data_IF_429604375723
#
_entry.id   IF_429604375723
#
_cell.length_a   1.000
_cell.length_b   1.000
_cell.length_c   1.000
_cell.angle_alpha   90.00
_cell.angle_beta   90.00
_cell.angle_gamma   90.00
#
_symmetry.space_group_name_H-M   'P 1'
#
loop_
_entity.id
_entity.type
_entity.pdbx_description
1 polymer ?
#
# COMPACT_ATOMS: atom_id res chain seq x y z
N UNK A 1 -22.74 -0.39 8.40
CA UNK A 1 -22.86 1.26 8.47
C UNK A 1 -21.34 1.07 9.18
N UNK A 2 -20.36 1.91 8.65
CA UNK A 2 -18.87 1.65 9.02
C UNK A 2 -19.18 3.19 9.52
N UNK A 3 -18.76 3.56 11.42
CA UNK A 3 -18.68 4.36 11.81
C UNK A 3 -17.42 5.54 12.65
N UNK A 4 -16.89 6.72 11.98
CA UNK A 4 -15.59 7.10 12.51
C UNK A 4 -15.07 6.59 13.75
N UNK A 5 -13.70 6.28 13.97
CA UNK A 5 -13.36 6.58 15.56
C UNK A 5 -13.47 7.61 16.16
N UNK A 6 -13.30 8.98 16.02
CA UNK A 6 -13.71 9.66 16.50
C UNK A 6 -15.26 9.77 17.16
N UNK A 7 -16.08 9.46 16.64
CA UNK A 7 -17.63 8.91 16.53
C UNK A 7 -17.84 8.58 17.50
N UNK A 8 -17.33 7.07 17.60
CA UNK A 8 -16.74 5.80 18.55
C UNK A 8 -16.50 6.20 20.08
N UNK A 9 -15.39 7.54 19.65
CA UNK A 9 -14.69 7.36 21.41
C UNK A 9 -15.79 8.22 21.67
N UNK A 10 -16.19 9.59 20.90
CA UNK A 10 -16.88 10.38 21.42
C UNK A 10 -18.77 9.77 22.32
N UNK A 11 -18.73 8.68 21.86
CA UNK A 11 -20.21 8.32 22.29
C UNK A 11 -19.65 7.20 23.30
N UNK A 12 -18.06 6.29 23.31
CA UNK A 12 -18.13 5.43 24.80
C UNK A 12 -16.66 5.71 24.54
N UNK A 13 -16.67 7.20 25.54
CA UNK A 13 -15.17 7.75 26.55
C UNK A 13 -14.25 7.03 27.20
N UNK A 14 -15.26 5.34 27.60
CA UNK A 14 -14.49 4.69 28.22
C UNK A 14 -14.53 3.61 28.02
N UNK A 15 -14.67 3.13 26.20
CA UNK A 15 -14.49 1.90 26.37
C UNK A 15 -13.36 1.74 25.27
N UNK A 16 -13.06 0.70 26.47
CA UNK A 16 -11.76 -0.23 25.45
C UNK A 16 -12.13 -0.50 24.25
N UNK A 17 -11.58 -0.41 22.99
CA UNK A 17 -12.49 -0.56 21.50
C UNK A 17 -11.52 -1.77 21.34
N UNK A 18 -11.34 -3.18 22.30
CA UNK A 18 -10.76 -4.06 21.25
C UNK A 18 -11.25 -4.35 20.11
N UNK A 19 -10.03 -4.00 19.62
CA UNK A 19 -10.13 -4.43 17.91
C UNK A 19 -10.23 -6.04 17.94
N UNK A 20 -11.25 -6.63 17.23
CA UNK A 20 -11.23 -7.61 17.26
C UNK A 20 -10.06 -8.84 16.97
N UNK A 21 -9.25 -8.02 16.18
CA UNK A 21 -7.89 -9.16 15.73
C UNK A 21 -7.34 -8.98 16.99
N UNK A 22 -7.05 -8.15 17.89
CA UNK A 22 -6.31 -8.10 18.94
C UNK A 22 -6.62 -9.32 19.80
N UNK A 23 -7.79 -10.15 19.83
CA UNK A 23 -8.02 -10.25 20.87
C UNK A 23 -8.28 -11.93 20.40
N UNK A 24 -8.23 -12.31 18.60
CA UNK A 24 -8.24 -13.36 18.18
C UNK A 24 -6.84 -13.80 18.02
N UNK A 25 -5.67 -13.50 18.87
CA UNK A 25 -4.47 -13.68 18.18
C UNK A 25 -4.08 -15.04 19.04
N UNK A 26 -4.96 -15.89 19.98
CA UNK A 26 -4.56 -16.92 20.82
C UNK A 26 -5.80 -18.22 20.03
N UNK A 27 -4.74 -18.35 19.30
CA UNK A 27 -5.35 -19.97 18.97
C UNK A 27 -4.03 -20.44 18.56
N UNK A 28 -3.63 -21.37 19.26
CA UNK A 28 -2.24 -22.05 19.57
C UNK A 28 -1.89 -23.24 18.38
N UNK A 29 -1.90 -23.11 17.14
CA UNK A 29 -1.01 -23.96 16.35
C UNK A 29 -0.25 -23.52 15.32
N UNK A 30 0.89 -24.10 15.00
CA UNK A 30 1.68 -23.73 13.97
C UNK A 30 2.39 -22.43 14.13
N UNK A 31 3.89 -22.73 14.85
CA UNK A 31 4.28 -21.59 14.80
C UNK A 31 4.95 -22.27 13.22
N UNK A 32 4.54 -21.25 12.11
CA UNK A 32 5.21 -21.12 10.82
C UNK A 32 6.44 -20.27 11.14
N UNK A 33 7.37 -20.85 10.95
CA UNK A 33 8.30 -19.86 10.73
C UNK A 33 8.48 -18.57 10.50
N UNK A 34 8.64 -17.72 10.84
CA UNK A 34 8.43 -16.61 10.27
C UNK A 34 9.52 -16.32 8.90
N UNK A 35 9.01 -15.97 7.83
CA UNK A 35 10.08 -16.27 6.54
C UNK A 35 11.06 -15.80 6.74
N UNK A 36 12.34 -16.05 6.66
CA UNK A 36 13.54 -15.20 6.82
C UNK A 36 13.35 -13.85 5.92
N UNK A 37 14.03 -13.50 7.11
CA UNK A 37 14.30 -11.74 6.51
C UNK A 37 15.12 -11.89 5.18
N UNK A 38 14.15 -11.46 4.00
CA UNK A 38 14.49 -11.32 2.30
C UNK A 38 13.85 -10.39 2.26
N UNK A 39 14.48 -8.90 2.22
CA UNK A 39 13.85 -8.05 1.64
C UNK A 39 14.05 -8.46 -0.02
N UNK A 40 13.06 -7.48 -0.81
CA UNK A 40 12.87 -7.92 -2.54
C UNK A 40 13.03 -6.34 -2.89
N UNK A 41 13.87 -6.46 -4.01
CA UNK A 41 13.43 -5.29 -4.69
C UNK A 41 12.63 -5.76 -5.91
N UNK A 42 11.25 -4.95 -5.47
CA UNK A 42 10.32 -4.70 -6.83
C UNK A 42 10.42 -4.76 -7.84
N UNK A 43 11.78 -3.68 -8.46
CA UNK A 43 11.82 -3.46 -10.00
C UNK A 43 12.46 -5.16 -10.29
N UNK A 44 13.32 -5.59 -9.21
CA UNK A 44 14.11 -6.63 -10.69
C UNK A 44 13.05 -7.80 -10.08
N UNK A 45 11.97 -7.94 -9.55
CA UNK A 45 11.25 -9.06 -9.15
C UNK A 45 10.02 -8.88 -10.21
N UNK A 46 9.95 -7.71 -10.31
CA UNK A 46 8.73 -7.88 -11.29
C UNK A 46 9.51 -7.51 -13.07
N UNK A 47 10.63 -7.68 -12.96
CA UNK A 47 11.28 -6.88 -14.66
C UNK A 47 11.60 -5.63 -15.07
N UNK A 48 10.98 -4.77 -14.54
CA UNK A 48 10.70 -3.55 -14.22
C UNK A 48 11.84 -2.42 -14.64
N UNK A 49 11.54 -1.20 -15.19
CA UNK A 49 13.25 -0.26 -15.82
C UNK A 49 13.38 0.05 -14.14
N UNK A 50 14.98 0.66 -14.26
CA UNK A 50 15.58 1.70 -13.22
C UNK A 50 14.71 2.80 -12.92
N UNK A 51 14.04 2.88 -14.01
CA UNK A 51 12.79 4.64 -14.01
C UNK A 51 11.23 4.32 -13.87
N UNK A 52 11.49 2.86 -13.51
CA UNK A 52 9.38 2.72 -13.51
C UNK A 52 9.39 3.07 -11.90
N UNK A 53 8.29 3.93 -12.00
CA UNK A 53 7.20 4.55 -10.95
C UNK A 53 6.39 3.31 -10.52
N UNK A 54 6.72 3.03 -9.35
CA UNK A 54 5.49 2.03 -8.39
C UNK A 54 4.73 2.76 -7.74
N UNK A 55 3.54 2.22 -7.59
CA UNK A 55 2.57 2.77 -7.07
C UNK A 55 2.09 1.37 -5.66
N UNK A 56 1.88 1.55 -4.69
CA UNK A 56 1.29 -0.06 -3.88
C UNK A 56 0.20 0.10 -2.82
N UNK A 57 -0.70 -0.59 -3.32
CA UNK A 57 -1.77 -1.46 -2.91
C UNK A 57 -1.50 -2.03 -1.54
N UNK A 58 -1.37 -1.96 -0.46
CA UNK A 58 -1.48 -2.63 0.91
C UNK A 58 -2.58 -3.23 1.80
N UNK A 59 -3.03 -4.75 1.85
CA UNK A 59 -4.10 -4.63 2.39
C UNK A 59 -4.74 -6.19 2.00
N UNK A 60 -5.89 -6.34 2.70
CA UNK A 60 -6.66 -7.77 2.05
C UNK A 60 -7.55 -7.61 0.84
N UNK A 61 -7.31 -8.43 -0.61
CA UNK A 61 -7.99 -7.86 -1.74
C UNK A 61 -9.52 -8.59 -1.66
N UNK A 62 -10.56 -7.54 -0.56
CA UNK A 62 -11.73 -7.71 -0.09
C UNK A 62 -12.41 -6.41 -1.12
N UNK A 63 -13.84 -6.61 -0.80
CA UNK A 63 -14.38 -5.78 -2.37
C UNK A 63 -14.69 -4.47 -1.70
N UNK A 64 -14.69 -4.32 -0.51
CA UNK A 64 -14.79 -2.54 0.18
C UNK A 64 -13.79 -2.23 0.00
N UNK A 65 -12.56 -2.87 -0.52
CA UNK A 65 -10.85 -2.20 -0.37
C UNK A 65 -10.84 -1.43 -1.99
N UNK A 66 -11.89 -1.57 -2.91
CA UNK A 66 -12.20 -1.50 -3.95
C UNK A 66 -11.06 -1.04 -5.26
N UNK A 67 -9.81 -2.06 -4.71
CA UNK A 67 -9.11 -1.97 -5.67
C UNK A 67 -9.03 -1.97 -7.62
N UNK A 68 -10.21 -2.32 -7.72
CA UNK A 68 -10.34 -2.21 -9.04
C UNK A 68 -10.54 -1.09 -9.63
N UNK A 69 -10.72 -0.10 -8.40
CA UNK A 69 -10.36 1.45 -9.02
C UNK A 69 -8.84 1.62 -8.88
N UNK A 70 -8.41 0.90 -8.50
CA UNK A 70 -6.70 1.15 -8.13
C UNK A 70 -6.43 0.80 -9.98
N UNK A 71 -6.54 -0.49 -9.97
CA UNK A 71 -6.11 -0.46 -11.71
C UNK A 71 -6.99 0.54 -12.66
N UNK A 72 -8.23 0.81 -12.64
CA UNK A 72 -8.51 1.96 -13.17
C UNK A 72 -7.78 3.45 -13.16
N UNK A 73 -7.30 3.55 -12.45
CA UNK A 73 -6.24 4.99 -11.80
C UNK A 73 -5.10 4.22 -12.42
N UNK A 74 -4.34 3.18 -13.12
CA UNK A 74 -3.28 2.77 -13.81
C UNK A 74 -3.99 3.05 -15.25
N UNK A 75 -5.07 2.67 -15.63
CA UNK A 75 -5.61 3.28 -16.69
C UNK A 75 -5.52 4.56 -17.46
N UNK A 76 -6.12 5.49 -16.73
CA UNK A 76 -5.63 6.82 -16.49
C UNK A 76 -4.32 7.00 -16.74
N UNK A 77 -3.73 7.10 -15.77
CA UNK A 77 -2.03 6.86 -15.41
C UNK A 77 -1.07 6.17 -16.45
N UNK A 78 -1.42 5.55 -17.03
CA UNK A 78 -0.41 5.26 -18.18
C UNK A 78 -0.39 6.37 -19.76
N UNK A 79 -1.37 6.85 -19.77
CA UNK A 79 -1.53 7.83 -21.08
C UNK A 79 -0.72 9.32 -20.72
N UNK A 80 -0.41 9.33 -19.11
CA UNK A 80 0.23 10.41 -18.54
C UNK A 80 1.85 9.93 -18.67
N UNK A 81 2.11 8.96 -18.04
CA UNK A 81 3.07 8.27 -17.55
C UNK A 81 3.51 7.03 -18.22
N UNK A 82 4.50 6.64 -18.79
CA UNK A 82 4.81 5.54 -20.01
C UNK A 82 5.34 4.35 -19.04
N UNK A 83 5.45 4.57 -17.92
CA UNK A 83 6.60 3.52 -17.40
C UNK A 83 6.03 3.71 -15.69
N UNK A 84 4.61 3.44 -15.45
CA UNK A 84 3.93 3.64 -14.15
C UNK A 84 3.19 2.38 -14.29
N UNK A 85 3.76 1.81 -12.62
CA UNK A 85 3.02 0.39 -12.56
C UNK A 85 2.48 0.15 -10.78
N UNK A 86 1.44 -0.32 -10.83
CA UNK A 86 0.61 -0.69 -9.41
C UNK A 86 0.95 -1.92 -8.98
N UNK A 87 1.64 -1.89 -8.13
CA UNK A 87 1.32 -3.43 -6.80
C UNK A 87 0.84 -3.28 -6.07
N UNK A 88 -0.11 -4.91 -5.74
CA UNK A 88 -0.96 -4.73 -4.93
C UNK A 88 -0.48 -5.91 -4.34
N UNK A 89 0.29 -5.64 -2.77
CA UNK A 89 0.67 -6.57 -1.93
C UNK A 89 -0.44 -7.17 -1.04
N UNK A 90 -1.19 -8.44 -1.30
CA UNK A 90 -1.96 -9.05 -0.37
C UNK A 90 -2.86 -9.81 -1.11
N UNK A 91 -3.61 -10.67 -0.32
CA UNK A 91 -4.62 -11.69 -0.23
C UNK A 91 -5.72 -11.51 -0.25
N UNK A 92 -6.90 -12.16 -0.91
CA UNK A 92 -8.58 -12.08 -0.09
C UNK A 92 -8.95 -12.55 -1.49
N UNK A 93 -10.65 -12.56 -1.33
CA UNK A 93 -11.56 -13.21 -2.11
C UNK A 93 -11.83 -12.51 -3.79
N UNK A 94 -11.35 -11.08 -3.69
CA UNK A 94 -11.20 -10.80 -5.07
C UNK A 94 -9.80 -10.93 -5.83
N UNK A 95 -8.91 -11.47 -5.24
CA UNK A 95 -7.67 -11.69 -6.58
C UNK A 95 -8.03 -11.95 -7.42
N UNK A 96 -8.30 -13.11 -7.85
CA UNK A 96 -8.95 -13.55 -9.12
C UNK A 96 -9.70 -12.58 -10.34
N UNK A 97 -10.79 -11.98 -9.39
CA UNK A 97 -11.79 -10.95 -10.07
C UNK A 97 -10.57 -9.79 -10.63
N UNK A 98 -9.65 -9.34 -9.87
CA UNK A 98 -8.65 -8.45 -10.25
C UNK A 98 -7.99 -8.43 -11.38
N UNK A 99 -7.30 -9.83 -11.14
CA UNK A 99 -6.62 -10.14 -11.94
C UNK A 99 -7.38 -10.34 -13.65
N UNK A 100 -8.66 -10.62 -13.56
CA UNK A 100 -9.22 -10.53 -14.88
C UNK A 100 -9.60 -9.50 -14.97
N UNK A 101 -9.92 -8.25 -14.21
CA UNK A 101 -9.87 -6.81 -14.68
C UNK A 101 -8.90 -6.18 -15.30
N UNK A 102 -7.60 -6.89 -14.37
CA UNK A 102 -6.60 -5.82 -15.49
C UNK A 102 -6.10 -6.82 -16.70
N UNK A 103 -6.96 -8.40 -16.94
CA UNK A 103 -6.49 -8.63 -18.20
C UNK A 103 -7.56 -7.73 -19.35
N UNK A 104 -8.67 -8.05 -19.10
CA UNK A 104 -9.79 -7.04 -19.65
C UNK A 104 -9.63 -5.66 -19.96
N UNK A 105 -8.83 -4.55 -19.17
CA UNK A 105 -8.06 -3.91 -19.42
C UNK A 105 -7.11 -3.46 -20.34
N UNK A 106 -6.30 -5.06 -20.62
CA UNK A 106 -4.92 -4.92 -21.12
C UNK A 106 -3.91 -3.87 -20.48
N UNK A 107 -4.12 -4.07 -19.09
CA UNK A 107 -3.05 -3.04 -17.86
C UNK A 107 -2.05 -4.33 -17.45
N UNK A 108 -2.57 -5.80 -17.74
CA UNK A 108 -1.38 -6.90 -16.98
C UNK A 108 0.27 -6.30 -17.35
N UNK A 109 0.82 -5.81 -18.08
CA UNK A 109 1.94 -5.14 -17.41
C UNK A 109 2.08 -4.45 -16.54
N UNK A 110 1.26 -3.97 -16.18
CA UNK A 110 1.04 -2.83 -15.46
C UNK A 110 1.06 -3.16 -14.27
N UNK A 111 0.30 -4.30 -13.97
CA UNK A 111 -0.39 -4.32 -12.56
C UNK A 111 -0.23 -5.76 -12.11
N UNK A 112 0.54 -5.61 -10.81
CA UNK A 112 1.48 -6.75 -10.22
C UNK A 112 1.08 -7.18 -8.84
N UNK A 113 1.04 -8.65 -8.70
CA UNK A 113 0.26 -9.25 -7.36
C UNK A 113 1.62 -9.75 -6.59
N UNK A 114 1.47 -9.38 -5.25
CA UNK A 114 3.07 -9.57 -4.47
C UNK A 114 2.02 -10.26 -3.40
N UNK A 115 2.33 -12.07 -2.70
CA UNK A 115 2.40 -12.67 -1.81
C UNK A 115 2.91 -13.74 -2.06
N UNK A 116 3.48 -13.92 -1.02
CA UNK A 116 3.02 -13.98 0.98
C UNK A 116 3.83 -12.33 1.32
N UNK A 117 3.30 -11.88 2.42
CA UNK A 117 3.37 -10.74 2.82
C UNK A 117 4.85 -10.55 3.40
N UNK A 118 5.67 -9.67 2.80
CA UNK A 118 7.30 -9.68 3.05
C UNK A 118 7.21 -7.93 3.96
N UNK A 119 8.52 -7.92 4.95
CA UNK A 119 8.58 -6.29 5.31
C UNK A 119 7.86 -5.35 4.51
N UNK A 120 7.30 -5.08 5.28
CA UNK A 120 5.73 -3.80 4.66
C UNK A 120 6.88 -2.52 4.26
N UNK A 121 7.57 -2.61 5.53
CA UNK A 121 8.52 -1.08 5.53
C UNK A 121 9.50 -0.56 4.26
N UNK A 122 10.41 -2.46 4.06
CA UNK A 122 11.31 -2.54 3.06
C UNK A 122 10.15 -2.41 1.29
N UNK A 123 9.31 -2.33 1.34
CA UNK A 123 8.17 -2.35 0.33
C UNK A 123 8.10 -0.87 0.44
N UNK A 124 7.07 -0.44 1.21
CA UNK A 124 7.20 1.05 0.90
C UNK A 124 8.02 1.95 0.71
N UNK A 125 9.72 1.48 1.21
CA UNK A 125 10.53 2.52 0.83
C UNK A 125 10.60 2.27 -0.64
N UNK A 126 10.54 1.14 -1.61
CA UNK A 126 10.60 1.40 -2.76
C UNK A 126 9.75 1.98 -3.80
N UNK A 127 8.24 2.68 -3.15
CA UNK A 127 7.40 2.81 -3.94
C UNK A 127 7.12 4.66 -3.67
N UNK A 128 6.58 4.78 -5.07
CA UNK A 128 6.26 6.61 -4.75
C UNK A 128 4.96 6.90 -4.14
N UNK A 129 3.91 5.83 -4.02
CA UNK A 129 3.34 6.40 -3.09
C UNK A 129 2.35 5.13 -2.40
N UNK A 130 1.85 5.19 -1.38
CA UNK A 130 0.59 4.34 -1.29
C UNK A 130 -0.75 4.63 -1.69
N UNK A 131 -1.20 3.98 -1.95
CA UNK A 131 -2.82 4.52 -2.89
C UNK A 131 -3.62 3.09 -1.66
N UNK A 132 -5.12 4.00 -1.31
CA UNK A 132 -5.96 3.61 -0.52
C UNK A 132 -7.03 4.01 -1.41
N UNK A 133 -8.24 2.71 -1.78
CA UNK A 133 -9.45 3.04 -2.75
C UNK A 133 -10.37 2.88 -2.27
N UNK A 134 -9.93 2.37 -0.59
CA UNK A 134 -11.53 2.36 0.02
C UNK A 134 -12.17 4.00 0.59
N UNK A 135 -13.45 3.85 0.18
CA UNK A 135 -14.58 5.14 0.61
C UNK A 135 -15.06 4.96 1.79
N UNK A 136 -14.97 3.67 2.38
CA UNK A 136 -15.67 3.41 3.79
C UNK A 136 -15.22 2.20 4.92
N UNK A 137 -14.33 2.63 4.86
CA UNK A 137 -13.23 2.14 5.99
C UNK A 137 -12.57 3.11 7.49
N UNK A 138 -12.49 1.92 8.60
CA UNK A 138 -11.85 2.58 10.02
C UNK A 138 -10.55 3.19 9.08
N UNK A 139 -9.98 3.35 10.25
CA UNK A 139 -8.48 4.02 10.33
C UNK A 139 -7.67 2.57 9.56
N UNK A 140 -6.76 3.24 8.50
CA UNK A 140 -6.17 2.01 7.19
C UNK A 140 -4.72 1.83 8.12
N UNK A 141 -4.38 0.70 8.86
CA UNK A 141 -3.06 0.71 9.33
C UNK A 141 -1.90 0.78 8.47
N UNK A 142 -2.06 0.36 6.86
CA UNK A 142 -1.19 0.78 6.01
C UNK A 142 -0.71 2.38 5.50
N UNK A 143 -2.21 3.03 6.43
CA UNK A 143 -1.69 4.51 6.17
C UNK A 143 -0.83 5.20 6.57
N UNK A 144 -0.78 4.34 8.45
CA UNK A 144 0.24 5.26 8.93
C UNK A 144 1.66 4.39 8.83
N UNK A 145 2.03 3.24 8.58
CA UNK A 145 3.30 2.63 8.18
C UNK A 145 4.01 3.53 6.73
N UNK A 146 3.43 3.97 5.82
CA UNK A 146 3.76 5.03 5.06
C UNK A 146 4.13 6.41 5.44
N UNK A 147 3.36 6.71 6.45
CA UNK A 147 3.24 8.01 7.02
C UNK A 147 4.96 7.92 7.99
N UNK A 148 4.82 6.60 8.39
CA UNK A 148 5.99 6.33 9.33
C UNK A 148 7.47 6.23 8.49
N UNK A 149 7.32 5.77 7.28
CA UNK A 149 8.23 6.07 6.25
C UNK A 149 8.61 6.86 5.47
N UNK A 150 7.80 7.57 5.63
CA UNK A 150 7.92 9.34 4.86
C UNK A 150 7.31 9.20 3.19
N UNK A 151 6.27 7.91 3.07
CA UNK A 151 5.79 7.38 1.97
C UNK A 151 5.10 8.22 1.71
N UNK A 152 4.56 9.35 0.73
CA UNK A 152 3.07 9.96 0.70
C UNK A 152 1.80 8.96 0.39
N UNK A 153 1.03 9.28 1.02
CA UNK A 153 -0.67 8.22 0.63
C UNK A 153 -1.53 8.92 -0.20
N UNK A 154 -2.07 8.35 -1.19
CA UNK A 154 -2.82 8.93 -1.97
C UNK A 154 -4.56 8.28 -1.83
N UNK A 155 -5.30 8.74 -0.98
CA UNK A 155 -6.73 8.19 -0.69
C UNK A 155 -7.87 8.70 -0.90
N UNK A 156 -8.83 7.48 -1.30
CA UNK A 156 -10.02 7.98 -0.98
C UNK A 156 -10.48 8.78 -0.24
N UNK A 157 -12.13 9.92 -0.26
CA UNK A 157 -12.03 10.71 1.08
C UNK A 157 -13.42 9.48 1.98
N UNK A 158 -12.90 9.26 2.90
CA UNK A 158 -13.69 8.03 3.66
C UNK A 158 -13.10 8.77 5.67
N UNK A 159 -14.14 8.70 6.24
CA UNK A 159 -13.63 8.91 7.87
C UNK A 159 -12.23 8.30 8.52
N UNK A 160 -12.40 7.51 8.30
CA UNK A 160 -11.03 6.52 8.69
C UNK A 160 -9.57 7.09 7.62
N UNK A 161 -9.47 7.52 6.98
CA UNK A 161 -8.65 7.98 5.63
C UNK A 161 -8.39 9.41 6.00
N UNK A 162 -9.32 10.09 6.41
CA UNK A 162 -9.08 11.68 7.15
C UNK A 162 -9.11 12.00 8.32
N UNK A 163 -9.10 10.86 8.92
CA UNK A 163 -8.35 10.91 10.69
C UNK A 163 -6.88 10.71 10.91
N UNK A 164 -6.44 10.19 9.31
CA UNK A 164 -5.08 9.45 9.59
C UNK A 164 -4.09 10.31 8.14
N UNK A 165 -4.70 11.12 7.62
CA UNK A 165 -4.08 12.00 6.44
C UNK A 165 -4.41 13.17 6.64
N UNK A 166 -3.53 14.30 6.63
CA UNK A 166 -3.39 15.41 6.96
C UNK A 166 -3.18 15.96 5.45
N UNK A 167 -4.33 16.38 4.53
CA UNK A 167 -3.69 16.77 3.39
C UNK A 167 -2.83 17.84 2.87
N UNK A 168 -1.90 17.38 1.81
CA UNK A 168 -0.66 18.18 1.24
C UNK A 168 0.24 18.17 2.67
N UNK A 169 0.34 17.44 3.48
CA UNK A 169 1.37 17.17 4.28
C UNK A 169 2.09 15.85 4.45
N UNK A 170 1.16 15.00 4.47
CA UNK A 170 1.61 13.67 4.53
C UNK A 170 0.86 12.82 3.25
N UNK A 171 -0.04 13.21 2.51
CA UNK A 171 -0.56 12.77 1.34
C UNK A 171 -1.74 13.59 1.14
N UNK A 172 -2.91 13.01 0.24
CA UNK A 172 -3.76 13.52 -0.66
C UNK A 172 -4.99 12.75 -0.13
N UNK A 173 -6.15 13.44 -0.15
CA UNK A 173 -7.78 13.11 -0.11
C UNK A 173 -8.36 13.61 -1.45
N UNK A 174 -8.97 12.57 -1.85
CA UNK A 174 -9.74 12.86 -2.98
C UNK A 174 -10.70 11.48 -3.22
N UNK A 175 -10.82 11.65 -4.46
CA UNK A 175 -12.32 10.87 -5.42
C UNK A 175 -13.03 10.99 -3.65
N UNK A 176 -14.70 10.02 -4.36
CA UNK A 176 -13.94 8.28 -4.07
C UNK A 176 -13.63 8.14 -5.99
N UNK A 177 -14.08 9.19 -7.17
CA UNK A 177 -13.70 8.49 -8.32
C UNK A 177 -12.36 8.76 -8.53
N UNK A 178 -11.85 7.73 -9.60
CA UNK A 178 -10.38 7.10 -9.83
C UNK A 178 -9.76 8.30 -10.88
N UNK A 179 -10.52 9.41 -11.26
CA UNK A 179 -9.48 10.90 -11.91
C UNK A 179 -9.31 11.76 -10.83
N UNK A 180 -10.23 11.20 -9.68
CA UNK A 180 -9.99 12.47 -8.68
C UNK A 180 -8.20 11.99 -7.70
N UNK A 181 -8.38 10.72 -8.01
CA UNK A 181 -7.27 10.37 -7.10
C UNK A 181 -5.94 10.20 -8.00
N UNK A 182 -6.37 9.79 -9.54
CA UNK A 182 -5.22 9.82 -10.43
C UNK A 182 -4.53 10.85 -10.61
N UNK A 183 -5.35 12.27 -10.46
CA UNK A 183 -4.59 13.40 -10.25
C UNK A 183 -3.38 13.78 -9.46
N UNK A 184 -3.45 13.55 -8.31
CA UNK A 184 -2.96 13.64 -6.87
C UNK A 184 -1.92 12.68 -7.25
N UNK A 185 -1.74 11.48 -8.05
CA UNK A 185 -1.18 10.63 -8.09
C UNK A 185 -0.06 11.06 -9.16
N UNK A 186 -0.44 12.06 -10.15
CA UNK A 186 -0.18 12.37 -11.36
C UNK A 186 0.61 13.76 -10.82
N UNK A 187 -0.06 14.32 -9.80
CA UNK A 187 0.63 15.60 -9.20
C UNK A 187 1.85 15.20 -8.63
N UNK A 188 2.09 13.91 -7.61
CA UNK A 188 2.98 13.85 -6.68
C UNK A 188 3.75 12.78 -7.82
N UNK A 189 3.68 12.91 -8.94
CA UNK A 189 5.15 11.95 -9.99
C UNK A 189 5.71 13.01 -10.68
N UNK A 190 4.96 13.97 -10.96
CA UNK A 190 5.58 15.24 -11.50
C UNK A 190 6.20 16.09 -10.58
N UNK A 191 5.97 16.57 -9.72
CA UNK A 191 6.44 17.24 -8.57
C UNK A 191 6.25 16.93 -7.09
N UNK A 192 7.29 16.21 -6.35
CA UNK A 192 7.05 15.63 -5.10
C UNK A 192 6.40 16.80 -4.15
N UNK A 193 5.25 17.20 -3.76
CA UNK A 193 5.63 18.03 -2.88
C UNK A 193 5.01 17.93 -1.61
N UNK A 194 5.28 16.29 -1.43
CA UNK A 194 4.66 15.82 -0.39
C UNK A 194 6.13 14.95 0.20
N UNK A 195 6.85 15.13 0.92
CA UNK A 195 8.37 14.98 1.66
C UNK A 195 8.86 15.03 0.05
N UNK A 196 9.31 16.39 0.07
CA UNK A 196 10.14 16.41 -1.10
C UNK A 196 11.63 16.02 -1.01
N UNK A 197 12.26 16.02 -0.11
CA UNK A 197 13.41 15.12 0.06
C UNK A 197 13.74 13.41 0.08
N UNK A 198 12.46 13.18 -0.17
CA UNK A 198 12.29 11.33 -0.47
C UNK A 198 12.77 11.46 -1.37
N UNK A 199 14.08 10.80 -1.62
CA UNK A 199 14.15 9.05 -2.59
C UNK A 199 14.07 7.93 -2.45
N UNK A 200 12.92 7.43 -3.26
CA UNK A 200 12.66 5.89 -3.12
C UNK A 200 13.98 4.73 -2.67
N UNK A 201 13.41 4.35 -1.68
CA UNK A 201 14.90 3.51 -1.46
C UNK A 201 15.00 2.31 -2.62
N UNK A 202 16.68 2.29 -2.83
CA UNK A 202 16.98 1.01 -3.69
C UNK A 202 17.46 -0.05 -2.68
N UNK A 203 16.84 -1.45 -2.95
CA UNK A 203 17.46 -2.39 -2.13
C UNK A 203 18.67 -2.60 -2.27
N UNK A 204 19.92 -2.20 -1.62
CA UNK A 204 21.50 -2.94 -1.88
C UNK A 204 21.30 -4.36 -2.04
N UNK A 205 21.60 -4.87 -3.42
CA UNK A 205 21.65 -6.38 -2.95
C UNK A 205 22.08 -6.85 -2.06
N UNK A 206 21.32 -7.99 -1.31
CA UNK A 206 21.20 -8.57 0.10
C UNK A 206 22.74 -8.96 0.24
N UNK A 207 23.40 -8.28 0.86
CA UNK A 207 25.41 -9.28 1.20
C UNK A 207 24.49 -10.44 2.02
N UNK A 208 24.63 -11.35 1.06
CA UNK A 208 24.20 -12.70 2.24
C UNK A 208 25.42 -12.71 2.73
N UNK A 209 25.84 -12.41 4.02
CA UNK A 209 26.53 -12.48 5.07
C UNK A 209 26.51 -13.75 5.10
N UNK A 210 27.67 -14.32 4.84
CA UNK A 210 27.26 -16.36 5.39
C UNK A 210 27.61 -16.05 7.20
N UNK A 211 26.62 -16.79 7.65
CA UNK A 211 26.66 -17.11 8.85
C UNK A 211 28.03 -16.98 9.80
N UNK A 212 29.43 -17.84 9.02
CA UNK A 212 30.41 -17.51 9.26
C UNK A 212 31.26 -16.34 9.98
N UNK A 213 30.32 -14.99 9.57
CA UNK A 213 31.04 -13.57 9.42
C UNK A 213 30.37 -12.99 10.84
N UNK A 214 29.45 -13.30 11.86
CA UNK A 214 28.61 -12.70 12.54
C UNK A 214 29.16 -13.10 14.04
N UNK A 215 30.00 -14.14 14.01
CA UNK A 215 30.71 -14.47 15.15
C UNK A 215 31.91 -14.69 14.52
N UNK A 216 33.42 -13.94 14.68
CA UNK A 216 34.70 -14.10 14.74
C UNK A 216 34.65 -15.61 15.34
N UNK A 217 34.83 -16.68 15.18
CA UNK A 217 36.14 -17.77 15.95
C UNK A 217 37.09 -18.58 14.42
#
# INVERSE_FOLDING_TARGET
MYVSSKYLQSQFPNSQLALPWLNNSREPSHQAELPKKGSIDLKEHFGLSPSSKVLMCLGRNDSFCRLKEAIWIIGILEHLHSDVHLVICGVGPQTDRLRMVADQMVLRPRIHFLSPWLPINDLLAQTQCLLVTADHSGQDWSIQKAIEQRVPVVASRSDGNMECINHQVNGFIGGPDAGGLAKHIHQLLIEPMVYPNRQPARLETPTIESWESVFNL
#
